data_IF_354602853533
#
_entry.id   IF_354602853533
#
_cell.length_a   1.000
_cell.length_b   1.000
_cell.length_c   1.000
_cell.angle_alpha   90.00
_cell.angle_beta   90.00
_cell.angle_gamma   90.00
#
_symmetry.space_group_name_H-M   'P 1'
#
loop_
_entity.id
_entity.type
_entity.pdbx_description
1 polymer ?
#
# COMPACT_ATOMS: atom_id res chain seq x y z
N UNK A 1 -8.39 -16.36 22.22
CA UNK A 1 -6.64 -16.12 22.13
C UNK A 1 -6.89 -15.30 22.02
N UNK A 2 -6.57 -13.96 22.30
CA UNK A 2 -5.43 -13.05 22.43
C UNK A 2 -4.25 -13.22 21.76
N UNK A 3 -4.51 -12.29 20.48
CA UNK A 3 -3.14 -12.40 19.30
C UNK A 3 -1.95 -11.87 20.19
N UNK A 4 -1.26 -12.59 20.89
CA UNK A 4 0.30 -11.99 21.57
C UNK A 4 0.66 -11.09 20.22
N UNK A 5 1.27 -10.07 19.99
CA UNK A 5 1.84 -8.98 19.25
C UNK A 5 3.21 -9.93 18.95
N UNK A 6 3.85 -10.14 17.89
CA UNK A 6 5.00 -10.40 17.44
C UNK A 6 6.12 -10.05 18.22
N UNK A 7 6.58 -10.29 18.96
CA UNK A 7 8.22 -9.49 19.57
C UNK A 7 8.90 -9.10 18.06
N UNK A 8 9.66 -8.24 17.84
CA UNK A 8 10.48 -7.83 16.54
C UNK A 8 11.60 -8.05 17.32
N UNK A 9 12.41 -9.10 16.01
CA UNK A 9 13.51 -9.54 16.00
C UNK A 9 14.75 -8.00 16.39
N UNK A 10 15.82 -8.88 16.96
CA UNK A 10 16.57 -7.77 17.30
C UNK A 10 16.67 -6.56 16.06
N UNK A 11 17.47 -7.50 15.09
CA UNK A 11 17.81 -7.23 13.83
C UNK A 11 16.31 -6.05 12.75
N UNK A 12 15.45 -6.22 13.33
CA UNK A 12 13.95 -5.52 12.86
C UNK A 12 14.16 -4.06 14.23
N UNK A 13 14.41 -4.28 14.95
CA UNK A 13 14.87 -3.18 15.68
C UNK A 13 16.33 -2.27 15.54
N UNK A 14 17.34 -2.81 15.13
CA UNK A 14 18.67 -2.41 14.89
C UNK A 14 18.66 -1.50 13.25
N UNK A 15 17.34 -2.41 12.26
CA UNK A 15 16.97 -2.05 11.05
C UNK A 15 15.88 -0.39 11.37
N UNK A 16 15.02 -0.55 12.65
CA UNK A 16 14.41 0.91 12.42
C UNK A 16 15.46 1.99 13.21
N UNK A 17 16.52 1.80 13.54
CA UNK A 17 17.46 2.43 13.75
C UNK A 17 18.45 3.34 12.29
N UNK A 18 18.33 2.67 11.67
CA UNK A 18 19.49 2.88 10.53
C UNK A 18 18.86 4.31 9.67
N UNK A 19 17.24 4.90 10.17
CA UNK A 19 16.57 6.29 9.84
C UNK A 19 15.92 6.43 8.72
N UNK A 20 14.67 5.51 8.53
CA UNK A 20 14.25 4.79 7.58
C UNK A 20 13.09 5.65 7.55
N UNK A 21 12.61 6.52 8.72
CA UNK A 21 10.89 7.11 8.44
C UNK A 21 11.46 8.73 7.90
N UNK A 22 12.01 9.24 7.31
CA UNK A 22 11.87 10.80 6.59
C UNK A 22 11.98 10.92 5.17
N UNK A 23 12.73 10.01 4.40
CA UNK A 23 12.19 10.14 3.05
C UNK A 23 11.55 10.87 2.44
N UNK A 24 10.65 11.68 2.64
CA UNK A 24 9.92 11.99 1.49
C UNK A 24 10.39 11.91 -0.06
N UNK A 25 10.15 10.68 -1.21
CA UNK A 25 10.95 11.01 -1.88
C UNK A 25 9.91 11.36 -2.94
N UNK A 26 10.50 12.35 -4.19
CA UNK A 26 9.58 12.66 -5.12
C UNK A 26 8.80 11.44 -6.10
N UNK A 27 7.73 11.94 -6.84
CA UNK A 27 7.09 10.99 -7.44
C UNK A 27 8.07 10.40 -8.39
N UNK A 28 8.94 11.51 -8.88
CA UNK A 28 10.10 10.65 -10.12
C UNK A 28 11.34 9.84 -9.55
N UNK A 29 11.45 9.97 -8.44
CA UNK A 29 12.34 9.12 -7.52
C UNK A 29 11.91 7.76 -7.14
N UNK A 30 10.31 7.82 -6.69
CA UNK A 30 9.68 6.29 -6.28
C UNK A 30 9.45 5.58 -7.72
N UNK A 31 9.75 6.79 -8.98
CA UNK A 31 8.71 5.93 -10.41
C UNK A 31 10.45 5.48 -10.80
N UNK A 32 11.64 6.22 -10.25
CA UNK A 32 13.19 4.89 -10.80
C UNK A 32 13.36 4.15 -9.65
N UNK A 33 12.74 3.85 -8.47
CA UNK A 33 13.16 2.62 -7.80
C UNK A 33 12.28 1.97 -7.87
N UNK A 34 10.77 1.99 -8.33
CA UNK A 34 10.13 1.02 -9.28
C UNK A 34 10.22 -0.29 -10.38
N UNK A 35 11.14 1.37 -11.32
CA UNK A 35 11.74 0.83 -12.12
C UNK A 35 13.26 0.06 -12.03
N UNK A 36 14.31 0.40 -11.05
CA UNK A 36 15.15 -0.42 -10.98
C UNK A 36 14.64 -1.98 -10.19
N UNK A 37 13.47 -1.76 -9.47
CA UNK A 37 13.07 -3.11 -8.83
C UNK A 37 12.36 -4.09 -10.05
N UNK A 38 11.87 -3.86 -11.22
CA UNK A 38 12.18 -4.65 -12.20
C UNK A 38 13.06 -5.26 -12.86
N UNK A 39 14.27 -3.87 -13.07
CA UNK A 39 15.35 -5.09 -13.55
C UNK A 39 15.68 -6.34 -12.67
N UNK A 40 15.98 -5.67 -10.77
CA UNK A 40 16.28 -6.80 -10.08
C UNK A 40 15.62 -7.85 -9.82
N UNK A 41 14.08 -7.92 -10.47
CA UNK A 41 12.89 -8.88 -10.45
C UNK A 41 13.43 -9.97 -12.07
N UNK A 42 13.73 -9.09 -12.88
CA UNK A 42 14.02 -10.22 -13.92
C UNK A 42 15.50 -10.65 -13.85
N UNK A 43 16.63 -9.77 -13.12
CA UNK A 43 17.73 -10.53 -13.21
C UNK A 43 17.79 -12.09 -11.70
N UNK A 44 16.89 -11.89 -11.17
CA UNK A 44 16.78 -12.69 -9.78
C UNK A 44 15.51 -14.00 -10.46
N UNK A 45 14.83 -13.55 -11.46
CA UNK A 45 13.28 -14.12 -11.66
C UNK A 45 13.61 -16.08 -11.36
N UNK A 46 15.53 -16.08 -11.47
CA UNK A 46 15.89 -17.95 -11.18
C UNK A 46 16.15 -18.63 -10.39
N UNK A 47 15.81 -17.66 -9.09
CA UNK A 47 16.31 -18.21 -7.78
C UNK A 47 15.15 -18.67 -7.55
N UNK A 48 14.98 -19.58 -6.16
CA UNK A 48 13.70 -19.92 -5.29
C UNK A 48 13.42 -18.58 -4.49
N UNK A 49 12.21 -19.21 -4.02
CA UNK A 49 11.38 -17.90 -3.28
C UNK A 49 12.07 -17.51 -2.50
N UNK A 50 12.57 -18.22 -1.41
CA UNK A 50 13.19 -17.40 -0.60
C UNK A 50 14.25 -16.34 -0.72
N UNK A 51 15.70 -17.06 -1.30
CA UNK A 51 16.84 -16.48 -2.24
C UNK A 51 16.27 -15.44 -3.14
N UNK A 52 15.24 -15.21 -3.83
CA UNK A 52 14.93 -14.33 -4.36
C UNK A 52 14.12 -13.06 -3.80
N UNK A 53 13.17 -13.82 -2.87
CA UNK A 53 13.24 -12.00 -1.54
C UNK A 53 14.13 -11.61 -1.37
N UNK A 54 15.36 -11.87 -0.75
CA UNK A 54 16.58 -11.76 -0.19
C UNK A 54 16.97 -11.38 -1.09
N UNK A 55 17.18 -11.15 -2.05
CA UNK A 55 18.14 -10.53 -3.08
C UNK A 55 17.45 -9.01 -3.55
N UNK A 56 15.55 -9.33 -3.86
CA UNK A 56 14.91 -8.22 -4.01
C UNK A 56 15.36 -7.40 -3.35
N UNK A 57 15.51 -7.75 -1.50
CA UNK A 57 14.87 -6.67 -0.46
C UNK A 57 16.63 -5.75 -0.69
N UNK A 58 17.48 -7.06 -0.64
CA UNK A 58 19.42 -6.02 -0.71
C UNK A 58 19.21 -5.29 -1.85
N UNK A 59 18.99 -5.49 -2.87
CA UNK A 59 19.14 -4.73 -4.13
C UNK A 59 17.88 -3.33 -3.98
N UNK A 60 16.91 -3.54 -3.29
CA UNK A 60 15.59 -2.61 -3.16
C UNK A 60 15.49 -1.89 -1.85
N UNK A 61 16.27 -1.86 -1.05
CA UNK A 61 16.26 -1.45 0.79
C UNK A 61 15.31 -0.50 0.39
N UNK A 62 15.54 0.74 -0.33
CA UNK A 62 14.85 1.99 0.25
C UNK A 62 13.31 1.42 0.21
N UNK A 63 12.99 0.92 -1.08
CA UNK A 63 11.58 0.68 -1.13
C UNK A 63 10.93 -0.65 -0.58
N UNK A 64 11.52 -1.32 0.45
CA UNK A 64 11.50 -2.20 1.01
C UNK A 64 11.30 -1.36 2.84
N UNK A 65 12.18 -0.54 2.89
CA UNK A 65 12.22 -0.13 4.47
C UNK A 65 11.28 1.16 3.95
N UNK A 66 11.37 2.04 3.07
CA UNK A 66 10.64 3.16 3.48
C UNK A 66 8.36 3.03 2.98
N UNK A 67 8.60 2.47 1.73
CA UNK A 67 7.49 1.88 1.24
C UNK A 67 7.28 0.06 1.64
N UNK A 68 7.05 -0.37 2.36
CA UNK A 68 6.92 -1.95 2.53
C UNK A 68 5.26 -1.99 2.10
N UNK A 69 4.86 -1.73 1.91
CA UNK A 69 3.37 -2.14 1.20
C UNK A 69 3.43 -1.92 -0.53
N UNK A 70 4.45 -1.24 -0.88
CA UNK A 70 4.52 -0.55 -1.95
C UNK A 70 5.81 -1.62 -2.82
N UNK A 71 6.89 -2.40 -2.32
CA UNK A 71 7.74 -3.30 -2.55
C UNK A 71 7.18 -4.21 -2.10
N UNK A 72 6.41 -4.78 -1.39
CA UNK A 72 5.38 -6.38 -1.04
C UNK A 72 4.43 -6.42 -2.70
N UNK A 73 3.63 -5.20 -2.88
CA UNK A 73 2.73 -5.35 -4.25
C UNK A 73 3.36 -5.72 -4.98
N UNK A 74 4.64 -4.77 -5.60
CA UNK A 74 5.34 -5.09 -6.50
C UNK A 74 6.08 -6.43 -6.33
N UNK A 75 6.45 -7.10 -5.40
CA UNK A 75 7.06 -8.12 -5.71
C UNK A 75 6.41 -9.16 -6.02
N UNK A 76 5.10 -9.33 -5.39
CA UNK A 76 3.74 -10.19 -5.53
C UNK A 76 3.54 -9.78 -6.96
N UNK A 77 3.54 -8.88 -7.94
CA UNK A 77 2.92 -8.87 -9.12
C UNK A 77 1.80 -8.48 -8.91
N UNK A 78 1.19 -7.46 -7.69
CA UNK A 78 0.05 -6.97 -7.38
C UNK A 78 0.03 -5.42 -7.84
N UNK A 79 0.98 -4.92 -8.00
CA UNK A 79 0.87 -3.35 -8.65
C UNK A 79 -0.12 -3.31 -9.57
N UNK A 80 -1.16 -2.59 -9.33
CA UNK A 80 -2.07 -2.04 -10.31
C UNK A 80 -2.31 -0.32 -10.44
N UNK A 81 -3.21 0.00 -11.64
CA UNK A 81 -3.17 0.82 -11.84
C UNK A 81 -3.28 2.16 -11.31
N UNK A 82 -3.94 1.69 -9.35
CA UNK A 82 -3.91 2.58 -8.96
C UNK A 82 -3.20 3.08 -8.10
N UNK A 83 -2.11 1.85 -7.93
CA UNK A 83 -0.45 2.95 -7.75
C UNK A 83 0.13 4.01 -8.80
N UNK A 84 0.16 3.98 -9.92
CA UNK A 84 0.36 4.72 -11.14
C UNK A 84 -0.08 6.54 -11.16
N UNK A 85 -1.84 6.16 -10.88
CA UNK A 85 -2.84 6.96 -10.42
C UNK A 85 -2.36 8.09 -9.29
N UNK A 86 -1.89 7.37 -8.24
CA UNK A 86 -2.00 8.28 -6.84
C UNK A 86 -0.21 8.37 -7.16
N UNK A 87 0.86 7.99 -7.94
CA UNK A 87 2.03 8.59 -8.48
C UNK A 87 1.84 9.90 -9.30
N UNK A 88 0.88 9.49 -10.49
CA UNK A 88 0.63 10.74 -10.98
C UNK A 88 -0.14 12.07 -10.35
N UNK A 89 -0.76 12.11 -9.29
CA UNK A 89 -1.65 12.94 -8.15
C UNK A 89 -0.17 13.43 -7.56
N UNK A 90 0.48 12.36 -7.08
CA UNK A 90 1.85 12.84 -6.26
C UNK A 90 3.00 14.05 -7.04
N UNK A 91 2.37 13.98 -8.29
CA UNK A 91 3.31 14.81 -9.30
C UNK A 91 2.74 16.17 -9.67
N UNK A 92 1.42 16.10 -9.66
CA UNK A 92 0.80 17.24 -9.52
C UNK A 92 0.66 18.00 -8.51
N UNK A 93 0.80 17.26 -7.35
CA UNK A 93 1.05 18.09 -5.89
C UNK A 93 2.34 19.09 -5.92
N UNK A 94 3.58 18.23 -6.39
CA UNK A 94 4.65 18.69 -6.12
C UNK A 94 4.86 19.54 -7.58
N UNK A 95 4.03 19.76 -8.28
CA UNK A 95 4.18 20.78 -9.64
C UNK A 95 3.32 22.19 -9.10
N UNK A 96 2.69 21.63 -7.65
CA UNK A 96 2.11 22.77 -7.53
C UNK A 96 0.54 22.85 -8.20
N UNK A 97 0.06 21.77 -8.69
CA UNK A 97 -0.81 22.16 -9.82
C UNK A 97 -2.27 22.13 -8.86
N UNK A 98 -1.97 21.09 -7.95
CA UNK A 98 -3.23 20.66 -7.17
C UNK A 98 -2.50 20.73 -5.78
N UNK A 99 -3.76 20.99 -4.66
CA UNK A 99 -3.80 20.83 -3.28
C UNK A 99 -3.14 19.63 -2.86
N UNK A 100 -2.34 18.75 -1.37
CA UNK A 100 -3.16 17.45 -1.28
C UNK A 100 -4.46 17.11 -0.70
N UNK A 101 -4.93 18.27 -0.42
CA UNK A 101 -6.75 18.28 -0.05
C UNK A 101 -7.50 18.14 -1.01
N UNK A 102 -6.91 18.35 -1.88
CA UNK A 102 -7.75 18.25 -3.33
C UNK A 102 -7.52 16.62 -3.98
N UNK A 103 -5.94 16.70 -3.57
CA UNK A 103 -5.65 15.29 -4.29
C UNK A 103 -6.12 13.79 -3.28
N UNK A 104 -6.70 14.51 -1.71
CA UNK A 104 -7.32 13.90 -0.70
C UNK A 104 -8.51 13.81 -1.04
N UNK A 105 -9.17 14.31 -1.66
CA UNK A 105 -10.75 14.46 -2.03
C UNK A 105 -10.69 13.71 -3.50
N UNK A 106 -10.08 13.90 -4.03
CA UNK A 106 -10.41 12.58 -5.51
C UNK A 106 -10.04 11.01 -5.36
N UNK A 107 -9.17 10.88 -4.77
CA UNK A 107 -8.86 9.32 -3.94
C UNK A 107 -9.88 9.51 -3.23
N UNK A 108 -10.45 10.43 -2.41
CA UNK A 108 -11.40 9.48 -1.53
C UNK A 108 -12.89 9.24 -1.88
N UNK A 109 -12.82 10.25 -3.19
CA UNK A 109 -14.31 10.03 -4.15
C UNK A 109 -14.08 9.03 -4.70
N UNK A 110 -12.87 8.38 -5.46
CA UNK A 110 -12.33 6.92 -6.08
C UNK A 110 -12.30 5.72 -4.96
N UNK A 111 -12.21 5.72 -3.87
CA UNK A 111 -12.45 4.52 -3.25
C UNK A 111 -13.94 4.72 -2.68
N UNK A 112 -14.64 5.58 -2.23
CA UNK A 112 -16.48 5.56 -2.47
C UNK A 112 -17.02 4.67 -3.17
N UNK A 113 -16.45 5.62 -4.71
CA UNK A 113 -17.10 4.86 -5.73
C UNK A 113 -16.59 3.53 -6.20
N UNK A 114 -15.17 2.51 -6.00
CA UNK A 114 -14.67 1.52 -5.71
C UNK A 114 -15.67 0.24 -4.88
N UNK A 115 -15.91 1.03 -3.61
CA UNK A 115 -16.10 0.05 -2.47
C UNK A 115 -17.68 0.49 -1.98
N UNK A 116 -18.34 1.69 -2.30
CA UNK A 116 -19.54 1.27 -1.88
C UNK A 116 -20.63 1.31 -3.19
N UNK A 117 -20.85 0.33 -2.91
CA UNK A 117 -22.37 -0.14 -3.88
C UNK A 117 -23.22 1.59 -4.38
N UNK A 118 -23.06 1.62 -5.47
CA UNK A 118 -24.28 2.76 -5.91
C UNK A 118 -26.03 2.13 -6.36
N UNK A 119 -26.54 1.95 -4.98
CA UNK A 119 -28.01 1.88 -4.74
C UNK A 119 -28.49 2.81 -6.05
N UNK A 120 -28.92 2.43 -6.82
CA UNK A 120 -30.42 2.80 -7.79
C UNK A 120 -31.61 2.95 -7.04
N UNK A 121 -31.72 2.03 -6.25
CA UNK A 121 -33.03 2.50 -5.11
C UNK A 121 -32.80 2.97 -3.72
N UNK A 122 -33.82 3.75 -3.60
CA UNK A 122 -33.59 4.88 -2.36
C UNK A 122 -33.64 3.24 -1.24
N UNK A 123 -32.39 4.03 -0.86
CA UNK A 123 -31.97 3.05 0.88
C UNK A 123 -33.22 3.46 1.87
N UNK A 124 -34.16 2.45 2.04
CA UNK A 124 -34.79 2.09 2.83
C UNK A 124 -34.23 2.47 4.46
N UNK A 125 -34.51 3.23 5.30
CA UNK A 125 -33.98 3.02 6.62
C UNK A 125 -33.69 2.14 7.16
N UNK A 126 -31.94 1.90 7.54
CA UNK A 126 -32.17 0.39 7.89
C UNK A 126 -32.98 0.24 9.68
N UNK A 127 -33.80 -0.39 9.22
CA UNK A 127 -34.87 -1.28 10.34
C UNK A 127 -34.31 -1.75 11.74
N UNK A 128 -33.39 -2.20 11.05
CA UNK A 128 -32.58 -2.88 12.46
C UNK A 128 -31.06 -2.29 12.79
N UNK A 129 -30.99 -2.75 14.11
CA UNK A 129 -29.33 -2.36 14.85
C UNK A 129 -28.32 -3.05 14.59
N UNK A 130 -27.00 -3.41 14.14
CA UNK A 130 -26.06 -4.54 14.16
C UNK A 130 -26.01 -5.20 14.87
N UNK A 131 -26.61 -4.84 16.31
CA UNK A 131 -26.69 -5.68 17.81
C UNK A 131 -27.88 -6.42 17.42
N UNK A 132 -29.45 -6.16 17.00
CA UNK A 132 -30.03 -7.09 16.45
C UNK A 132 -30.18 -8.11 15.12
N UNK A 133 -29.14 -7.74 14.51
CA UNK A 133 -28.97 -8.71 13.40
C UNK A 133 -27.85 -9.96 13.68
N UNK A 134 -27.14 -9.55 14.50
CA UNK A 134 -26.07 -10.96 14.99
C UNK A 134 -27.16 -11.91 16.04
N UNK A 135 -28.03 -11.25 16.50
CA UNK A 135 -29.25 -11.71 17.69
C UNK A 135 -30.36 -12.68 16.82
N UNK A 136 -30.28 -12.57 15.63
CA UNK A 136 -30.93 -13.50 15.03
C UNK A 136 -30.66 -14.59 14.36
N UNK A 137 -29.34 -14.75 14.03
CA UNK A 137 -28.36 -16.06 14.20
C UNK A 137 -27.64 -16.66 14.82
N UNK A 138 -27.89 -16.10 16.37
CA UNK A 138 -27.80 -16.67 17.34
C UNK A 138 -28.78 -17.57 18.16
N UNK A 139 -29.32 -18.91 16.88
CA UNK A 139 -30.27 -20.03 17.40
C UNK A 139 -29.69 -21.32 17.29
#
# INVERSE_FOLDING_TARGET
>A
MPQSARELTPEEVAEGERGITSVDLTATQLQAHVHNMDHSKKKWRHLERGAYLEKLKQENEVLYFNYPSLWQMHAEDRMDSTFFEMLALKRKIEKGQITPEEASALVGKKLFDRFVPQSTTPVQAPTMSYEDYYKQFAS
#
